data_IF_346718021353
#
_entry.id   IF_346718021353
#
_cell.length_a   1.000
_cell.length_b   1.000
_cell.length_c   1.000
_cell.angle_alpha   90.00
_cell.angle_beta   90.00
_cell.angle_gamma   90.00
#
_symmetry.space_group_name_H-M   'P 1'
#
loop_
_entity.id
_entity.type
_entity.pdbx_description
1 polymer ?
#
# COMPACT_ATOMS: atom_id res chain seq x y z
N UNK A 1 -16.24 -11.06 -1.23
CA UNK A 1 -15.46 -10.77 -0.26
C UNK A 1 -14.29 -11.05 -0.89
N UNK A 2 -13.24 -10.02 -0.81
CA UNK A 2 -11.76 -9.69 -1.16
C UNK A 2 -10.94 -10.95 -0.28
N UNK A 3 -10.55 -12.05 -0.66
CA UNK A 3 -10.07 -12.91 0.02
C UNK A 3 -8.77 -12.58 -0.27
N UNK A 4 -7.79 -11.36 0.41
CA UNK A 4 -6.70 -11.40 0.50
C UNK A 4 -5.30 -12.20 1.34
N UNK A 5 -6.07 -13.51 1.35
CA UNK A 5 -5.16 -14.76 1.92
C UNK A 5 -5.05 -15.31 0.58
N UNK A 6 -5.49 -15.03 -0.68
CA UNK A 6 -5.28 -15.50 -1.79
C UNK A 6 -4.14 -14.82 -2.41
N UNK A 7 -3.07 -15.15 -2.91
CA UNK A 7 -2.11 -14.69 -3.48
C UNK A 7 -2.32 -13.62 -4.89
N UNK A 8 -3.27 -14.59 -5.86
CA UNK A 8 -3.01 -14.12 -7.19
C UNK A 8 -3.99 -12.67 -6.71
N UNK A 9 -5.30 -12.80 -5.98
CA UNK A 9 -6.17 -11.59 -5.52
C UNK A 9 -5.04 -10.77 -5.51
N UNK A 10 -4.54 -10.47 -4.31
CA UNK A 10 -3.66 -9.72 -4.01
C UNK A 10 -2.81 -8.71 -5.12
N UNK A 11 -2.20 -10.13 -5.94
CA UNK A 11 -1.11 -9.17 -6.98
C UNK A 11 -2.37 -8.82 -8.10
N UNK A 12 -3.21 -9.80 -8.53
CA UNK A 12 -4.28 -7.74 -9.54
C UNK A 12 -4.74 -6.90 -8.60
N UNK A 13 -4.90 -7.07 -6.99
CA UNK A 13 -5.82 -5.52 -6.75
C UNK A 13 -3.85 -4.81 -6.73
N UNK A 14 -3.05 -5.23 -6.41
CA UNK A 14 -1.90 -4.10 -6.50
C UNK A 14 -1.54 -3.74 -7.89
N UNK A 15 -1.83 -4.72 -8.71
CA UNK A 15 -1.51 -4.59 -10.30
C UNK A 15 -2.38 -3.09 -10.47
N UNK A 16 -3.59 -3.46 -10.52
CA UNK A 16 -4.69 -2.47 -11.07
C UNK A 16 -5.32 -1.56 -10.29
N UNK A 17 -4.19 -1.38 -8.86
CA UNK A 17 -4.53 0.04 -8.17
C UNK A 17 -3.17 0.40 -7.76
N UNK A 18 -2.35 0.03 -8.51
CA UNK A 18 -0.54 0.54 -8.44
C UNK A 18 -0.35 2.24 -8.44
N UNK A 19 -0.94 3.01 -9.52
CA UNK A 19 -0.59 4.03 -9.84
C UNK A 19 -1.33 5.12 -8.42
N UNK A 20 -2.37 4.67 -7.88
CA UNK A 20 -3.32 5.13 -6.46
C UNK A 20 -2.44 4.92 -5.81
N UNK A 21 -1.73 3.47 -4.97
CA UNK A 21 -1.42 3.46 -3.83
C UNK A 21 0.17 4.19 -3.88
N UNK A 22 0.74 4.20 -5.14
CA UNK A 22 1.90 4.52 -5.06
C UNK A 22 2.02 5.70 -4.95
N UNK A 23 0.40 6.88 -5.01
CA UNK A 23 0.49 8.51 -4.82
C UNK A 23 0.25 8.46 -2.95
N UNK A 24 -0.68 7.26 -2.99
CA UNK A 24 -0.96 7.50 -1.20
C UNK A 24 0.74 7.39 -0.88
N UNK A 25 1.63 6.45 -1.37
CA UNK A 25 2.61 5.61 -0.25
C UNK A 25 3.30 6.84 -0.35
N UNK A 26 3.73 7.67 -1.57
CA UNK A 26 4.87 8.68 -1.67
C UNK A 26 4.35 10.10 -1.12
N UNK A 27 3.11 10.25 -0.85
CA UNK A 27 2.51 11.16 0.01
C UNK A 27 3.18 10.95 1.45
N UNK A 28 2.19 9.70 2.16
CA UNK A 28 2.46 9.97 3.47
C UNK A 28 4.25 9.73 3.62
N UNK A 29 4.66 9.18 2.45
CA UNK A 29 6.55 9.12 2.59
C UNK A 29 6.92 10.41 3.07
N UNK A 30 6.61 11.26 2.34
CA UNK A 30 7.15 12.31 2.29
C UNK A 30 6.82 13.47 3.77
N UNK A 31 5.91 13.30 4.18
CA UNK A 31 5.17 13.59 5.37
C UNK A 31 5.51 13.28 6.94
N UNK A 32 5.83 11.71 6.71
CA UNK A 32 5.93 10.55 7.52
C UNK A 32 6.91 10.12 8.02
N UNK A 33 7.87 10.23 6.85
CA UNK A 33 9.21 9.38 6.54
C UNK A 33 8.90 8.14 6.39
N UNK A 34 9.80 7.10 6.74
CA UNK A 34 9.75 5.75 6.36
C UNK A 34 8.95 4.73 7.26
N UNK A 35 8.37 4.33 6.40
CA UNK A 35 7.29 3.61 7.24
C UNK A 35 6.58 2.22 5.72
N UNK A 36 5.60 1.69 5.92
CA UNK A 36 4.56 0.49 5.26
C UNK A 36 3.53 1.23 5.05
N UNK A 37 3.33 1.28 3.68
CA UNK A 37 1.48 1.43 3.34
C UNK A 37 1.06 0.17 3.70
N UNK A 38 -0.18 0.24 4.31
CA UNK A 38 -1.04 -0.98 5.01
C UNK A 38 -2.76 -0.66 4.32
N UNK A 39 -2.88 -1.63 3.04
CA UNK A 39 -4.06 -2.04 2.86
C UNK A 39 -5.06 -2.76 3.68
N UNK A 40 -6.00 -2.08 4.56
CA UNK A 40 -6.69 -3.05 5.67
C UNK A 40 -7.87 -3.18 5.01
N UNK A 41 -8.36 -4.49 4.68
CA UNK A 41 -9.64 -4.82 4.36
C UNK A 41 -10.47 -4.91 5.44
N UNK A 42 -11.49 -4.51 5.47
CA UNK A 42 -12.81 -5.21 6.21
C UNK A 42 -13.17 -6.75 5.77
N UNK A 43 -13.16 -7.39 6.29
CA UNK A 43 -13.77 -8.53 5.99
C UNK A 43 -15.26 -8.65 6.13
N UNK A 44 -16.05 -8.13 6.87
CA UNK A 44 -17.20 -8.04 7.01
C UNK A 44 -18.27 -7.54 5.94
N UNK A 45 -18.04 -6.39 5.68
CA UNK A 45 -18.46 -5.56 4.34
C UNK A 45 -18.31 -5.13 2.97
N UNK A 46 -16.69 -6.03 3.11
CA UNK A 46 -15.38 -5.50 2.26
C UNK A 46 -14.90 -4.37 1.83
N UNK A 47 -14.81 -3.15 2.42
CA UNK A 47 -14.33 -2.03 2.35
C UNK A 47 -12.88 -1.62 2.29
N UNK A 48 -12.31 -1.06 2.15
CA UNK A 48 -10.75 -0.85 2.42
C UNK A 48 -10.53 0.28 2.58
N UNK A 49 -9.33 0.39 3.50
CA UNK A 49 -8.97 1.49 4.09
C UNK A 49 -7.11 1.08 3.68
N UNK A 50 -6.57 2.82 3.54
CA UNK A 50 -5.11 2.75 3.42
C UNK A 50 -4.53 3.21 4.99
N UNK A 51 -3.97 2.65 5.50
CA UNK A 51 -3.03 3.14 6.79
C UNK A 51 -1.23 3.53 6.63
N UNK A 52 -0.64 3.83 7.06
CA UNK A 52 0.54 4.22 6.58
C UNK A 52 1.18 3.91 8.33
N UNK A 53 1.99 3.15 8.28
CA UNK A 53 2.29 2.80 9.55
C UNK A 53 4.08 2.96 9.86
N UNK A 54 4.49 4.01 10.64
CA UNK A 54 6.34 3.72 10.71
C UNK A 54 6.38 2.71 12.54
N UNK A 55 5.60 2.29 12.87
CA UNK A 55 5.96 1.20 13.93
C UNK A 55 5.54 -0.11 13.07
N UNK A 56 6.65 -0.62 13.22
CA UNK A 56 6.12 -2.43 12.42
C UNK A 56 6.09 -3.06 12.97
N UNK A 57 6.52 -2.79 14.31
CA UNK A 57 6.27 -3.93 15.57
C UNK A 57 4.66 -4.32 16.06
N UNK A 58 3.93 -3.28 15.67
CA UNK A 58 2.45 -3.87 15.77
C UNK A 58 1.87 -5.27 14.80
N UNK A 59 2.50 -4.60 13.53
CA UNK A 59 2.30 -5.34 12.45
C UNK A 59 2.48 -6.76 11.88
N UNK A 60 3.90 -6.91 12.50
CA UNK A 60 4.61 -8.38 12.08
C UNK A 60 5.49 -8.73 13.98
N UNK A 61 5.71 -10.19 13.87
CA UNK A 61 6.09 -10.55 15.12
C UNK A 61 7.61 -10.64 14.97
N UNK A 62 8.46 -10.20 15.90
CA UNK A 62 10.09 -9.81 16.06
C UNK A 62 10.67 -10.89 14.85
N UNK A 63 10.26 -11.97 15.03
CA UNK A 63 11.32 -12.95 14.54
C UNK A 63 11.01 -12.73 12.93
N UNK A 64 9.45 -12.16 12.47
CA UNK A 64 9.61 -11.80 11.40
C UNK A 64 10.03 -10.44 10.72
N UNK A 65 10.00 -9.56 11.71
CA UNK A 65 10.60 -8.14 11.19
C UNK A 65 11.93 -8.38 10.65
N UNK A 66 12.92 -9.31 11.43
CA UNK A 66 14.41 -9.39 11.57
C UNK A 66 14.96 -10.23 10.71
N UNK A 67 13.84 -11.43 10.25
CA UNK A 67 14.14 -12.43 9.05
C UNK A 67 14.04 -11.99 7.37
N UNK A 68 12.73 -11.16 7.79
CA UNK A 68 12.32 -10.60 6.38
C UNK A 68 12.02 -9.23 6.33
N UNK A 69 10.85 -8.67 6.94
CA UNK A 69 10.40 -7.49 6.91
C UNK A 69 11.56 -6.48 6.55
N UNK A 70 12.43 -6.41 7.53
CA UNK A 70 13.54 -5.25 7.68
C UNK A 70 14.88 -5.92 6.48
N UNK A 71 15.20 -7.30 5.88
CA UNK A 71 15.85 -6.82 5.17
C UNK A 71 15.57 -6.54 3.85
N UNK A 72 14.10 -6.89 3.23
CA UNK A 72 13.37 -5.98 2.27
C UNK A 72 13.58 -5.11 2.47
N UNK A 73 12.97 -3.86 3.45
CA UNK A 73 13.11 -2.77 3.70
C UNK A 73 14.02 -1.53 3.34
N UNK A 74 15.32 -2.78 3.59
CA UNK A 74 16.92 -1.95 3.01
C UNK A 74 17.51 -2.14 2.24
N UNK A 75 16.72 -2.98 1.36
CA UNK A 75 17.41 -3.48 -0.04
C UNK A 75 16.34 -3.08 -1.19
N UNK A 76 15.21 -2.52 -1.00
CA UNK A 76 14.32 -2.69 -2.18
C UNK A 76 14.91 -0.79 -2.43
N UNK A 77 13.81 -0.69 -3.74
CA UNK A 77 14.26 0.73 -4.42
C UNK A 77 12.98 1.38 -4.43
N UNK A 78 12.47 2.00 -3.69
CA UNK A 78 11.28 2.96 -3.38
C UNK A 78 11.04 4.01 -4.29
N UNK A 79 12.08 3.84 -5.61
CA UNK A 79 11.68 4.49 -6.47
C UNK A 79 11.03 3.97 -7.55
N UNK A 80 11.21 2.40 -7.67
CA UNK A 80 10.93 1.30 -8.61
C UNK A 80 9.99 0.33 -8.37
N UNK A 81 9.84 0.18 -6.57
CA UNK A 81 8.95 -0.70 -6.41
C UNK A 81 8.27 -0.34 -5.53
N UNK A 82 6.99 -0.91 -5.22
CA UNK A 82 5.92 -0.36 -4.17
C UNK A 82 6.33 -1.59 -2.97
N UNK A 83 6.65 -1.54 -2.10
CA UNK A 83 6.35 -2.49 -0.96
C UNK A 83 4.65 -2.25 -0.06
N UNK A 84 4.00 -2.83 -0.11
CA UNK A 84 2.85 -2.68 0.46
C UNK A 84 2.77 -3.51 1.56
N UNK A 85 2.24 -3.60 2.63
CA UNK A 85 0.99 -4.70 3.74
C UNK A 85 0.02 -4.64 3.45
N UNK A 86 -0.52 -6.05 3.69
CA UNK A 86 -1.90 -6.43 3.89
C UNK A 86 -2.46 -7.08 4.78
N UNK A 87 -3.76 -6.31 5.55
CA UNK A 87 -4.04 -7.06 6.78
C UNK A 87 -5.74 -6.97 6.88
N UNK A 88 -6.30 -8.07 7.35
CA UNK A 88 -7.92 -7.78 8.09
C UNK A 88 -8.58 -7.19 9.34
N UNK A 89 -8.95 -6.29 8.68
CA UNK A 89 -9.73 -5.71 9.52
C UNK A 89 -9.67 -6.42 11.44
N UNK A 90 -10.08 -7.25 11.35
CA UNK A 90 -10.11 -8.31 12.77
C UNK A 90 -8.96 -8.56 13.19
N UNK A 91 -7.21 -8.45 12.47
CA UNK A 91 -6.21 -9.15 12.50
C UNK A 91 -5.31 -7.95 13.22
N UNK A 92 -5.63 -6.95 12.91
CA UNK A 92 -4.91 -5.43 12.74
C UNK A 92 -4.31 -5.23 14.08
N UNK A 93 -3.47 -4.80 14.10
CA UNK A 93 -2.26 -4.55 15.10
C UNK A 93 -2.07 -5.70 16.55
N UNK A 94 -2.47 -7.44 16.01
CA UNK A 94 -2.10 -8.26 17.07
C UNK A 94 -0.79 -8.76 17.01
N UNK A 95 0.07 -8.07 16.66
CA UNK A 95 1.74 -8.82 16.91
C UNK A 95 2.06 -10.38 16.52
N UNK A 96 0.96 -10.86 15.53
CA UNK A 96 0.82 -12.45 14.95
C UNK A 96 1.30 -12.78 13.40
N UNK A 97 1.74 -11.96 12.84
CA UNK A 97 2.24 -12.17 11.17
C UNK A 97 0.82 -12.66 10.04
N UNK A 98 0.10 -11.67 10.93
CA UNK A 98 -1.00 -11.63 10.11
C UNK A 98 -0.90 -10.29 9.27
N UNK A 99 0.13 -9.85 9.05
CA UNK A 99 0.04 -8.85 8.30
C UNK A 99 1.11 -8.83 7.20
N UNK A 100 0.31 -9.48 5.89
CA UNK A 100 1.07 -10.07 4.52
C UNK A 100 2.15 -8.68 4.22
N UNK A 101 3.29 -9.14 3.73
CA UNK A 101 4.22 -7.74 2.85
C UNK A 101 3.90 -8.51 1.82
N UNK A 102 3.88 -7.25 0.60
CA UNK A 102 3.99 -7.70 -0.80
C UNK A 102 4.36 -6.77 -1.31
N UNK A 103 5.56 -7.36 -2.53
CA UNK A 103 6.32 -5.94 -3.46
C UNK A 103 5.85 -6.69 -4.56
N UNK A 104 5.61 -5.09 -5.27
CA UNK A 104 5.13 -4.80 -6.49
C UNK A 104 6.30 -3.71 -7.65
N UNK A 105 6.90 -4.63 -8.12
CA UNK A 105 7.77 -3.47 -8.93
C UNK A 105 7.67 -3.23 -10.16
N UNK A 106 7.60 -2.53 -11.11
CA UNK A 106 7.57 -2.30 -12.42
C UNK A 106 8.48 -1.64 -12.75
N UNK A 107 9.48 -2.48 -13.87
CA UNK A 107 10.26 -2.64 -14.76
C UNK A 107 10.12 -1.16 -15.65
N UNK A 108 9.12 -0.90 -16.12
CA UNK A 108 8.40 -0.17 -16.94
C UNK A 108 7.94 0.77 -17.01
N UNK A 109 7.31 1.32 -15.21
CA UNK A 109 6.38 2.35 -15.00
C UNK A 109 6.90 2.36 -13.18
N UNK A 110 7.95 3.05 -13.33
CA UNK A 110 8.25 3.45 -11.49
C UNK A 110 7.30 4.04 -10.77
N UNK A 111 7.17 3.75 -9.17
CA UNK A 111 6.41 4.35 -8.06
C UNK A 111 6.47 6.03 -8.31
N UNK A 112 7.28 6.55 -8.67
CA UNK A 112 7.46 7.93 -8.56
C UNK A 112 6.90 8.71 -9.84
N UNK A 113 7.00 7.92 -10.95
CA UNK A 113 6.29 8.49 -12.45
C UNK A 113 4.36 7.92 -12.30
N UNK A 114 4.18 6.97 -11.52
CA UNK A 114 3.01 5.95 -11.23
C UNK A 114 1.99 7.14 -10.33
N UNK A 115 3.02 7.82 -9.17
CA UNK A 115 2.49 8.42 -8.49
C UNK A 115 1.62 10.25 -8.83
N UNK A 116 3.06 10.73 -9.82
CA UNK A 116 2.60 11.99 -10.51
C UNK A 116 1.40 11.64 -11.41
N UNK A 117 1.05 10.35 -12.31
CA UNK A 117 0.32 10.28 -13.29
C UNK A 117 -1.12 10.31 -12.62
N UNK A 118 -1.14 9.62 -11.65
CA UNK A 118 -2.81 9.32 -10.43
C UNK A 118 -2.93 11.24 -10.02
N UNK A 119 -1.43 11.64 -9.65
CA UNK A 119 -2.27 12.69 -9.34
C UNK A 119 -2.29 14.14 -10.36
N UNK A 120 -2.15 14.24 -11.43
CA UNK A 120 -2.75 14.80 -12.01
C UNK A 120 -3.83 14.17 -13.03
N UNK A 121 -4.58 12.96 -12.71
CA UNK A 121 -5.84 12.42 -13.12
C UNK A 121 -6.67 12.91 -12.72
N UNK A 122 -6.32 13.38 -10.72
CA UNK A 122 -7.28 13.31 -9.62
C UNK A 122 -7.40 15.01 -9.74
N UNK A 123 -6.77 15.65 -9.96
CA UNK A 123 -6.91 17.27 -10.30
C UNK A 123 -7.55 17.57 -11.24
N UNK A 124 -7.82 16.64 -12.75
CA UNK A 124 -8.89 16.77 -13.31
C UNK A 124 -9.98 16.70 -13.07
N UNK A 125 -10.37 15.37 -12.86
CA UNK A 125 -11.39 15.09 -11.94
C UNK A 125 -12.06 15.90 -11.21
N UNK A 126 -11.36 16.68 -10.13
CA UNK A 126 -12.11 17.02 -9.16
C UNK A 126 -12.37 18.73 -10.43
N UNK A 127 -11.47 19.27 -11.11
CA UNK A 127 -11.81 20.04 -12.13
C UNK A 127 -12.87 19.78 -12.76
N UNK A 128 -12.98 18.59 -13.45
CA UNK A 128 -14.85 18.43 -13.94
C UNK A 128 -15.73 18.02 -13.12
N UNK A 129 -15.46 17.84 -12.05
CA UNK A 129 -16.44 17.56 -10.83
C UNK A 129 -17.37 18.86 -10.32
N UNK A 130 -16.09 20.24 -10.51
CA UNK A 130 -16.33 21.09 -10.28
C UNK A 130 -16.87 22.12 -11.29
N UNK A 131 -16.76 21.82 -12.89
CA UNK A 131 -17.17 22.32 -14.05
C UNK A 131 -19.19 21.69 -14.22
N UNK A 132 -18.94 20.48 -13.70
CA UNK A 132 -20.36 20.03 -13.45
C UNK A 132 -21.20 20.56 -12.43
N UNK A 133 -21.13 20.75 -11.53
CA UNK A 133 -21.34 21.47 -10.38
C UNK A 133 -21.53 22.81 -10.78
N UNK A 134 -21.16 24.01 -11.49
CA UNK A 134 -21.06 25.03 -11.70
C UNK A 134 -22.19 25.62 -12.97
#
# INVERSE_FOLDING_TARGET
>A
MLNLSDREVRQKFLQCNYSILSSCFWHFRQHKGEGLLVVIVDEYDGTIKLEYETNLSELFSERTLNKKVYPKLNSYNYNQELLVGFQLKSERKKNSDNCILHSVGSSNFPVKIAAEVAHILFQNLQSEEALCAA
#
